data_IF_013033182824
#
_entry.id   IF_013033182824
#
_cell.length_a   1.000
_cell.length_b   1.000
_cell.length_c   1.000
_cell.angle_alpha   90.00
_cell.angle_beta   90.00
_cell.angle_gamma   90.00
#
_symmetry.space_group_name_H-M   'P 1'
#
loop_
_entity.id
_entity.type
_entity.pdbx_description
1 polymer ?
#
# COMPACT_ATOMS: atom_id res chain seq x y z
N UNK A 1 -9.16 -6.04 -14.44
CA UNK A 1 -8.61 -5.84 -13.22
C UNK A 1 -6.71 -5.43 -13.50
N UNK A 2 -6.38 -6.14 -14.91
CA UNK A 2 -5.09 -5.04 -14.96
C UNK A 2 -4.56 -3.53 -14.63
N UNK A 3 -5.56 -3.02 -15.54
CA UNK A 3 -5.91 -1.18 -14.96
C UNK A 3 -5.98 -1.25 -13.89
N UNK A 4 -6.69 -1.77 -12.81
CA UNK A 4 -7.16 -1.63 -11.29
C UNK A 4 -5.42 -1.84 -10.43
N UNK A 5 -4.79 -3.26 -10.72
CA UNK A 5 -3.88 -3.54 -10.18
C UNK A 5 -2.44 -3.07 -10.65
N UNK A 6 -2.68 -2.23 -11.91
CA UNK A 6 -1.69 -1.42 -12.23
C UNK A 6 -1.62 -0.14 -11.73
N UNK A 7 -2.60 0.16 -11.53
CA UNK A 7 -2.94 1.93 -10.48
C UNK A 7 -2.65 1.64 -9.45
N UNK A 8 -2.88 0.33 -8.81
CA UNK A 8 -2.68 0.24 -6.85
C UNK A 8 -0.81 0.03 -7.02
N UNK A 9 -0.28 -0.86 -8.05
CA UNK A 9 1.15 -1.01 -8.45
C UNK A 9 1.66 0.25 -7.98
N UNK A 10 1.82 1.12 -8.89
CA UNK A 10 2.27 2.47 -9.37
C UNK A 10 2.09 3.15 -7.77
N UNK A 11 0.41 3.60 -7.13
CA UNK A 11 0.42 3.94 -5.88
C UNK A 11 1.51 3.41 -4.59
N UNK A 12 1.25 2.28 -4.50
CA UNK A 12 2.39 1.22 -3.62
C UNK A 12 4.06 1.90 -3.64
N UNK A 13 3.81 1.40 -5.04
CA UNK A 13 5.54 2.18 -5.51
C UNK A 13 6.07 3.12 -4.97
N UNK A 14 5.08 4.34 -4.98
CA UNK A 14 5.10 5.98 -5.42
C UNK A 14 5.37 5.84 -3.48
N UNK A 15 4.13 5.43 -2.49
CA UNK A 15 4.12 5.80 -1.48
C UNK A 15 5.31 5.66 -0.75
N UNK A 16 6.02 3.85 -0.55
CA UNK A 16 6.84 3.11 -0.16
C UNK A 16 8.47 3.86 -0.49
N UNK A 17 8.65 4.12 -2.02
CA UNK A 17 10.08 5.30 -2.02
C UNK A 17 9.82 6.71 -1.75
N UNK A 18 8.72 6.89 -1.76
CA UNK A 18 8.64 8.51 -0.92
C UNK A 18 8.98 8.44 0.81
N UNK A 19 8.39 7.53 1.06
CA UNK A 19 8.33 6.67 2.72
C UNK A 19 10.07 6.58 2.78
N UNK A 20 11.06 6.02 2.24
CA UNK A 20 11.81 5.93 2.01
C UNK A 20 13.00 7.16 2.19
N UNK A 21 12.46 7.93 1.28
CA UNK A 21 13.40 9.05 1.57
C UNK A 21 13.18 9.78 2.30
N UNK A 22 11.83 9.73 3.20
CA UNK A 22 11.37 10.70 4.52
C UNK A 22 11.81 10.13 5.54
N UNK A 23 11.54 8.42 5.26
CA UNK A 23 11.86 8.34 6.48
C UNK A 23 13.29 7.18 7.20
N UNK A 24 13.97 7.51 6.00
CA UNK A 24 15.27 6.36 6.08
C UNK A 24 14.44 5.13 6.03
N UNK A 25 12.92 4.13 5.79
CA UNK A 25 12.84 3.12 5.94
C UNK A 25 12.09 2.62 4.67
N UNK A 26 12.35 1.41 4.32
CA UNK A 26 10.86 1.14 3.57
C UNK A 26 9.38 0.87 3.97
N UNK A 27 8.41 1.69 3.92
CA UNK A 27 7.27 0.83 4.16
C UNK A 27 6.50 -0.25 3.79
N UNK A 28 6.55 -0.64 2.63
CA UNK A 28 6.42 -2.05 2.11
C UNK A 28 7.05 -3.21 1.90
N UNK A 29 8.12 -3.02 2.81
CA UNK A 29 9.40 -4.29 2.72
C UNK A 29 9.60 -4.30 4.19
N UNK A 30 8.53 -4.96 4.81
CA UNK A 30 8.84 -6.00 6.19
C UNK A 30 9.61 -6.87 6.27
N UNK A 31 10.03 -7.62 5.12
CA UNK A 31 11.09 -8.64 5.41
C UNK A 31 12.42 -7.50 5.51
N UNK A 32 12.59 -6.80 4.90
CA UNK A 32 13.79 -5.86 5.36
C UNK A 32 13.67 -4.84 6.96
N UNK A 33 12.74 -4.49 7.35
CA UNK A 33 12.38 -4.01 8.48
C UNK A 33 12.38 -5.34 9.74
N UNK A 34 11.98 -6.91 9.41
CA UNK A 34 11.95 -7.26 10.38
C UNK A 34 13.45 -7.50 11.16
N UNK A 35 13.84 -7.94 9.71
CA UNK A 35 15.89 -8.44 9.36
C UNK A 35 16.50 -7.31 10.19
N UNK A 36 16.30 -5.79 10.14
CA UNK A 36 16.54 -4.79 10.76
C UNK A 36 16.06 -4.52 12.42
N UNK A 37 15.16 -5.01 12.81
CA UNK A 37 14.71 -5.50 13.97
C UNK A 37 15.57 -6.38 14.63
N UNK A 38 15.88 -7.44 14.38
CA UNK A 38 16.47 -8.30 14.70
C UNK A 38 17.88 -8.32 15.04
N UNK A 39 18.29 -6.97 13.91
CA UNK A 39 19.80 -6.75 14.65
C UNK A 39 19.93 -5.92 15.36
N UNK A 40 18.41 -5.55 15.63
CA UNK A 40 19.00 -3.90 16.76
C UNK A 40 18.81 -4.83 18.23
N UNK A 41 18.02 -6.18 18.24
CA UNK A 41 18.58 -7.09 19.66
C UNK A 41 19.93 -7.97 19.62
N UNK A 42 20.38 -7.80 18.73
CA UNK A 42 21.93 -8.28 19.02
C UNK A 42 22.95 -7.10 19.07
N UNK A 43 22.54 -5.90 19.05
CA UNK A 43 22.98 -4.35 19.58
C UNK A 43 21.94 -3.46 20.07
N UNK A 44 21.65 -2.79 20.69
CA UNK A 44 20.28 -2.32 21.56
C UNK A 44 20.75 -0.48 21.41
N UNK A 45 21.97 -0.64 20.83
CA UNK A 45 21.85 1.27 20.92
C UNK A 45 21.39 2.10 19.55
N UNK A 46 20.54 1.73 18.88
CA UNK A 46 20.14 1.95 17.91
C UNK A 46 18.59 2.74 18.06
N UNK A 47 18.27 3.79 18.11
CA UNK A 47 17.63 4.83 18.40
C UNK A 47 16.29 4.86 17.57
N UNK A 48 16.28 3.73 16.67
CA UNK A 48 15.39 3.73 15.62
C UNK A 48 14.57 2.58 15.42
N UNK A 49 14.24 1.89 16.57
CA UNK A 49 13.90 0.87 16.84
C UNK A 49 12.18 1.18 17.07
N UNK A 50 11.92 2.26 17.58
CA UNK A 50 10.30 2.49 17.40
C UNK A 50 10.04 2.59 16.11
N UNK A 51 10.79 2.74 15.51
CA UNK A 51 9.69 3.39 13.88
C UNK A 51 9.63 2.20 13.13
N UNK A 52 10.86 0.85 13.45
CA UNK A 52 10.66 -0.34 12.75
C UNK A 52 9.24 -0.73 13.55
N UNK A 53 9.34 -1.18 15.01
CA UNK A 53 8.01 -1.46 15.10
C UNK A 53 6.77 -0.52 14.94
N UNK A 54 6.63 0.13 15.07
CA UNK A 54 5.60 1.22 14.20
C UNK A 54 5.20 0.70 12.71
N UNK A 55 6.08 0.57 12.03
CA UNK A 55 5.97 -0.01 10.52
C UNK A 55 5.39 -1.18 10.60
N UNK A 56 5.68 -2.10 11.17
CA UNK A 56 5.82 -3.30 11.14
C UNK A 56 4.26 -3.47 11.88
N UNK A 57 3.84 -2.78 12.97
CA UNK A 57 2.47 -3.03 13.53
C UNK A 57 1.55 -2.39 13.15
N UNK A 58 1.86 -1.24 12.02
CA UNK A 58 0.68 -0.17 11.08
C UNK A 58 0.74 -1.20 10.00
N UNK A 59 1.16 -1.39 9.44
CA UNK A 59 0.93 -2.71 8.18
C UNK A 59 0.51 -3.68 8.54
N UNK A 60 0.64 -4.16 9.78
CA UNK A 60 -0.11 -5.23 10.10
C UNK A 60 -1.45 -5.15 10.41
N UNK A 61 -1.82 -3.78 11.40
CA UNK A 61 -3.00 -3.14 11.22
C UNK A 61 -3.76 -2.74 10.17
N UNK A 62 -3.58 -2.14 9.51
CA UNK A 62 -3.97 -1.68 7.65
C UNK A 62 -4.43 -3.39 7.06
N UNK A 63 -3.49 -4.28 7.33
CA UNK A 63 -3.79 -5.79 6.72
C UNK A 63 -4.87 -6.00 7.37
N UNK A 64 -5.02 -6.25 8.66
CA UNK A 64 -6.14 -6.93 9.24
C UNK A 64 -7.35 -6.07 9.02
N UNK A 65 -7.72 -4.78 8.94
CA UNK A 65 -8.49 -3.80 8.87
C UNK A 65 -9.20 -3.93 7.49
N UNK A 66 -8.24 -4.23 6.11
CA UNK A 66 -9.10 -4.62 5.28
C UNK A 66 -9.42 -6.00 5.23
N UNK A 67 -8.77 -7.02 5.77
CA UNK A 67 -9.60 -8.49 6.21
C UNK A 67 -10.66 -8.12 6.61
N UNK A 68 -10.99 -7.24 7.97
CA UNK A 68 -12.14 -7.31 8.29
C UNK A 68 -13.58 -6.55 7.46
N UNK A 69 -12.61 -5.61 6.81
CA UNK A 69 -13.91 -5.06 5.73
C UNK A 69 -13.83 -5.83 4.66
N UNK A 70 -13.07 -6.30 3.88
CA UNK A 70 -13.34 -7.47 3.11
C UNK A 70 -14.49 -8.79 3.27
N UNK A 71 -13.93 -9.17 4.15
CA UNK A 71 -14.69 -10.53 4.83
C UNK A 71 -16.35 -10.24 5.33
N UNK A 72 -16.82 -8.68 5.44
CA UNK A 72 -18.27 -8.53 5.97
C UNK A 72 -19.33 -8.94 4.78
N UNK A 73 -20.07 -10.15 5.21
CA UNK A 73 -21.06 -10.65 4.08
C UNK A 73 -22.05 -9.61 3.17
N UNK A 74 -22.49 -8.72 3.75
CA UNK A 74 -23.54 -8.08 3.62
C UNK A 74 -23.39 -6.83 2.52
N UNK A 75 -22.60 -6.45 2.16
CA UNK A 75 -22.00 -5.41 1.32
C UNK A 75 -22.23 -5.75 0.05
N UNK A 76 -22.01 -4.65 -1.09
CA UNK A 76 -21.60 -5.33 -2.38
C UNK A 76 -19.82 -4.80 -2.63
N UNK A 77 -18.81 -5.82 -3.41
CA UNK A 77 -17.76 -5.82 -3.34
C UNK A 77 -17.52 -4.02 -3.87
N UNK A 78 -17.76 -3.70 -4.50
CA UNK A 78 -17.75 -2.31 -5.57
C UNK A 78 -17.36 -1.60 -3.92
N UNK A 79 -18.27 -1.42 -3.11
CA UNK A 79 -18.69 -0.64 -2.11
C UNK A 79 -17.46 -0.95 -0.93
N UNK A 80 -17.18 -2.29 -0.51
CA UNK A 80 -16.07 -2.38 0.12
C UNK A 80 -14.60 -1.87 -0.31
N UNK A 81 -14.20 -2.20 -1.32
CA UNK A 81 -13.12 -1.66 -2.24
C UNK A 81 -13.31 0.07 -2.23
N UNK A 82 -14.14 0.63 -2.33
CA UNK A 82 -13.64 2.17 -1.91
C UNK A 82 -14.13 2.41 -0.97
N UNK A 83 -14.61 2.04 0.43
CA UNK A 83 -14.07 2.19 1.56
C UNK A 83 -12.52 1.69 2.07
N UNK A 84 -11.81 0.16 1.66
CA UNK A 84 -10.62 -0.08 2.10
C UNK A 84 -9.94 1.69 1.23
N UNK A 85 -10.40 2.19 -0.20
CA UNK A 85 -9.56 3.02 -0.81
C UNK A 85 -9.39 4.39 -0.57
N UNK A 86 -10.65 4.89 0.10
CA UNK A 86 -10.96 5.61 1.03
C UNK A 86 -10.57 5.59 2.02
N UNK A 87 -9.94 4.63 3.25
CA UNK A 87 -9.34 4.92 4.53
C UNK A 87 -8.24 4.82 4.11
N UNK A 88 -7.41 3.82 3.10
CA UNK A 88 -6.08 4.45 2.85
C UNK A 88 -5.78 5.59 2.23
N UNK A 89 -6.56 6.52 1.88
CA UNK A 89 -6.43 7.85 1.30
C UNK A 89 -6.77 8.68 2.62
N UNK A 90 -7.28 8.27 3.37
CA UNK A 90 -7.22 9.17 4.58
C UNK A 90 -5.67 9.10 5.26
N UNK A 91 -5.86 7.83 5.55
CA UNK A 91 -4.11 7.45 6.30
C UNK A 91 -3.10 8.11 5.44
N UNK A 92 -3.07 7.90 4.15
CA UNK A 92 -1.83 8.95 3.59
C UNK A 92 -2.05 10.40 3.72
N UNK A 93 -3.75 11.04 3.64
CA UNK A 93 -3.64 12.29 4.28
C UNK A 93 -2.70 12.67 5.19
N UNK A 94 -2.99 11.68 6.46
CA UNK A 94 -2.70 11.69 7.82
C UNK A 94 -1.14 11.88 7.78
N UNK A 95 -0.54 10.77 7.32
CA UNK A 95 0.88 11.08 6.70
C UNK A 95 1.56 12.01 6.49
N UNK A 96 0.84 12.58 5.03
CA UNK A 96 0.98 13.88 4.77
C UNK A 96 1.24 15.13 5.62
N UNK A 97 0.29 15.23 6.46
CA UNK A 97 0.22 16.80 7.30
C UNK A 97 0.85 15.86 8.44
N UNK A 98 1.22 14.64 8.74
CA UNK A 98 1.42 13.78 10.03
C UNK A 98 2.12 15.22 11.50
N UNK A 99 2.47 15.98 11.51
CA UNK A 99 2.42 16.58 12.57
C UNK A 99 2.38 18.23 12.66
N UNK A 100 1.49 18.66 11.85
CA UNK A 100 0.98 20.13 12.56
C UNK A 100 0.33 20.41 13.46
N UNK A 101 -0.32 19.30 14.62
CA UNK A 101 -0.91 19.91 15.25
C UNK A 101 0.36 19.19 16.82
N UNK A 102 0.77 20.79 17.58
CA UNK A 102 1.56 21.09 18.25
C UNK A 102 1.14 20.27 20.08
N UNK A 103 0.04 20.11 20.25
CA UNK A 103 -0.39 19.11 21.49
C UNK A 103 0.67 17.72 21.35
N UNK A 104 0.57 17.11 20.25
CA UNK A 104 1.40 15.78 19.75
C UNK A 104 1.86 15.88 19.42
N UNK A 105 2.79 16.50 18.93
CA UNK A 105 4.18 16.66 18.91
C UNK A 105 5.09 16.75 20.02
N UNK A 106 4.41 17.76 21.20
CA UNK A 106 4.98 17.85 22.90
C UNK A 106 4.63 16.53 23.03
N UNK A 107 3.82 15.71 23.27
CA UNK A 107 3.45 14.46 23.94
C UNK A 107 4.23 13.67 23.22
N UNK A 108 4.25 13.13 22.31
CA UNK A 108 5.72 12.56 21.71
C UNK A 108 7.02 12.67 21.78
N UNK A 109 7.46 14.01 21.46
CA UNK A 109 8.87 14.02 22.38
C UNK A 109 9.20 14.18 24.37
N UNK A 110 8.23 14.07 24.84
CA UNK A 110 8.16 13.78 26.13
C UNK A 110 8.46 12.19 26.58
N UNK A 111 7.80 11.75 25.70
CA UNK A 111 7.72 9.95 25.49
C UNK A 111 9.14 9.60 24.87
N UNK A 112 10.04 10.51 24.66
CA UNK A 112 11.32 9.74 23.32
C UNK A 112 10.96 9.15 22.26
N UNK A 113 9.83 10.05 21.59
CA UNK A 113 9.31 9.18 20.13
C UNK A 113 9.70 10.05 19.15
N UNK A 114 10.43 9.52 18.20
CA UNK A 114 10.67 10.35 17.41
C UNK A 114 9.21 11.12 16.15
N UNK A 115 9.57 12.04 15.91
CA UNK A 115 8.16 12.53 15.32
C UNK A 115 7.64 12.20 13.86
N UNK A 116 8.35 11.39 13.26
CA UNK A 116 8.50 10.68 12.02
C UNK A 116 7.72 9.15 12.12
N UNK A 117 7.72 8.69 13.31
CA UNK A 117 7.23 7.76 13.97
C UNK A 117 6.34 7.67 13.89
N UNK A 118 5.46 8.43 13.82
CA UNK A 118 3.69 8.57 13.44
C UNK A 118 3.26 8.58 11.73
N UNK A 119 4.13 9.54 11.61
CA UNK A 119 3.89 9.12 9.59
C UNK A 119 3.98 7.90 8.99
N UNK A 120 5.27 7.24 10.10
CA UNK A 120 5.91 6.00 9.60
C UNK A 120 4.46 4.86 9.65
N UNK A 121 3.75 4.84 10.88
CA UNK A 121 2.79 3.94 11.04
C UNK A 121 1.40 4.21 10.01
N UNK A 122 0.78 5.58 9.77
CA UNK A 122 0.00 5.81 8.67
C UNK A 122 0.02 5.24 7.19
N UNK A 123 1.69 5.75 6.79
CA UNK A 123 1.88 5.43 5.77
C UNK A 123 2.00 3.69 5.70
N UNK A 124 2.53 3.23 6.75
CA UNK A 124 2.66 1.39 6.51
C UNK A 124 1.22 0.82 7.13
N UNK A 125 0.37 1.59 7.51
CA UNK A 125 -1.36 1.35 7.56
C UNK A 125 -1.84 1.29 6.65
N UNK A 126 -1.55 2.28 5.68
CA UNK A 126 -2.32 2.75 4.17
C UNK A 126 -1.56 1.40 3.42
N UNK A 127 -0.17 0.91 3.26
CA UNK A 127 0.49 -0.14 2.46
C UNK A 127 -0.17 -1.53 2.55
N UNK A 128 -0.59 -1.68 3.94
CA UNK A 128 -1.28 -3.11 4.50
C UNK A 128 -2.81 -2.97 4.01
N UNK A 129 -3.50 -1.77 4.44
CA UNK A 129 -4.44 -1.76 3.35
C UNK A 129 -4.77 -1.96 1.82
N UNK A 130 -3.86 -1.42 1.11
CA UNK A 130 -3.97 -1.83 0.28
C UNK A 130 -3.49 -3.16 -0.21
N UNK A 131 -2.35 -3.79 0.29
CA UNK A 131 -2.00 -5.40 -0.31
C UNK A 131 -3.37 -5.74 0.57
N UNK A 132 -3.92 -5.91 1.48
CA UNK A 132 -5.16 -6.42 1.95
C UNK A 132 -5.92 -6.43 0.90
N UNK A 133 -6.37 -5.23 0.27
CA UNK A 133 -7.27 -5.16 -0.92
C UNK A 133 -7.17 -5.90 -2.16
N UNK A 134 -5.87 -5.94 -2.77
CA UNK A 134 -5.14 -6.65 -4.06
C UNK A 134 -5.23 -8.36 -3.57
N UNK A 135 -4.84 -8.40 -2.53
CA UNK A 135 -4.90 -10.30 -2.39
C UNK A 135 -6.24 -10.69 -1.91
N UNK A 136 -7.43 -9.92 -1.74
CA UNK A 136 -8.86 -10.34 -2.37
C UNK A 136 -9.12 -10.89 -3.48
N UNK A 137 -8.31 -10.34 -4.40
CA UNK A 137 -9.15 -10.23 -5.60
C UNK A 137 -8.59 -12.04 -6.10
N UNK A 138 -9.88 -12.71 -6.25
CA UNK A 138 -10.04 -13.98 -6.34
C UNK A 138 -8.82 -14.38 -7.75
N UNK A 139 -8.49 -14.15 -8.86
CA UNK A 139 -8.24 -14.29 -9.85
C UNK A 139 -6.86 -14.62 -9.67
N UNK A 140 -5.50 -13.65 -9.01
CA UNK A 140 -4.59 -13.83 -8.96
C UNK A 140 -4.29 -13.41 -8.08
N UNK A 141 -3.81 -13.30 -6.65
CA UNK A 141 -3.05 -13.24 -5.11
C UNK A 141 -1.95 -11.97 -5.71
N UNK A 142 -2.61 -10.96 -6.21
CA UNK A 142 -0.94 -10.17 -6.61
C UNK A 142 -0.91 -8.93 -5.10
N UNK A 143 0.13 -9.04 -4.51
CA UNK A 143 0.39 -8.47 -3.39
C UNK A 143 1.62 -7.18 -4.10
N UNK A 144 0.68 -6.17 -3.70
CA UNK A 144 1.69 -4.67 -4.78
C UNK A 144 2.93 -4.57 -3.94
N UNK A 145 3.69 -4.92 -2.79
CA UNK A 145 4.53 -4.99 -2.54
C UNK A 145 5.32 -6.29 -2.51
N UNK A 146 4.82 -7.52 -2.42
CA UNK A 146 5.52 -8.62 -2.37
C UNK A 146 5.84 -8.48 -3.98
N UNK A 147 7.34 -7.58 -4.03
CA UNK A 147 7.87 -7.41 -5.24
C UNK A 147 9.76 -8.76 -5.35
N UNK A 148 9.93 -9.46 -4.60
CA UNK A 148 10.87 -10.70 -4.47
C UNK A 148 9.37 -11.29 -5.13
N UNK A 149 8.38 -11.82 -4.67
CA UNK A 149 7.95 -13.15 -5.39
C UNK A 149 6.91 -12.75 -6.76
N UNK A 150 6.74 -11.08 -6.98
CA UNK A 150 6.00 -10.79 -8.25
C UNK A 150 7.61 -11.12 -9.12
N UNK A 151 8.96 -11.01 -8.65
CA UNK A 151 10.18 -11.24 -9.93
C UNK A 151 10.61 -12.41 -9.63
N UNK A 152 10.28 -13.26 -8.89
CA UNK A 152 10.80 -15.01 -9.09
C UNK A 152 9.51 -15.86 -9.41
N UNK A 153 8.41 -15.44 -9.49
CA UNK A 153 6.88 -15.77 -10.60
C UNK A 153 7.21 -15.50 -12.01
N UNK A 154 7.30 -14.16 -12.36
CA UNK A 154 7.87 -13.66 -13.46
C UNK A 154 9.04 -14.26 -14.04
N UNK A 155 9.96 -14.56 -13.39
CA UNK A 155 11.17 -15.84 -13.74
C UNK A 155 11.03 -17.44 -13.49
N UNK A 156 10.26 -17.52 -13.30
CA UNK A 156 9.60 -19.35 -13.46
C UNK A 156 8.95 -19.26 -14.71
N UNK A 157 7.84 -18.11 -14.33
CA UNK A 157 7.34 -17.96 -15.92
C UNK A 157 7.11 -18.45 -17.02
N UNK A 158 8.77 -17.26 -17.40
CA UNK A 158 9.59 -16.92 -18.34
C UNK A 158 10.13 -18.38 -19.15
N UNK A 159 11.04 -18.81 -17.80
CA UNK A 159 12.20 -20.13 -17.42
C UNK A 159 11.45 -21.52 -17.74
N UNK A 160 9.83 -21.52 -17.89
CA UNK A 160 9.22 -22.59 -18.10
C UNK A 160 8.25 -22.22 -19.46
N UNK A 161 8.24 -21.55 -19.73
CA UNK A 161 7.06 -20.82 -20.91
C UNK A 161 7.63 -22.24 -22.79
N UNK A 162 8.90 -22.15 -22.46
CA UNK A 162 9.04 -23.24 -23.54
C UNK A 162 8.89 -24.39 -23.46
N UNK A 163 8.68 -25.18 -22.03
CA UNK A 163 7.93 -26.44 -22.16
C UNK A 163 6.77 -26.70 -22.05
N UNK A 164 5.75 -25.91 -21.03
CA UNK A 164 4.35 -25.60 -20.71
C UNK A 164 3.66 -24.37 -21.23
N UNK A 165 4.26 -23.61 -22.14
CA UNK A 165 3.43 -22.48 -23.15
C UNK A 165 3.87 -21.35 -21.60
N UNK A 166 3.63 -19.95 -22.04
CA UNK A 166 3.42 -18.91 -21.09
C UNK A 166 2.02 -18.38 -21.28
N UNK A 167 1.97 -18.58 -19.52
CA UNK A 167 0.16 -17.59 -19.33
C UNK A 167 0.07 -16.22 -19.40
N UNK A 168 -0.11 -15.98 -20.96
CA UNK A 168 0.41 -14.56 -21.25
C UNK A 168 -0.22 -13.35 -20.49
N UNK A 169 -1.22 -13.72 -19.88
CA UNK A 169 -2.25 -12.69 -19.18
C UNK A 169 -1.78 -12.69 -17.85
N UNK A 170 -0.91 -13.92 -17.18
CA UNK A 170 -0.38 -13.65 -15.71
C UNK A 170 0.59 -12.76 -16.37
N UNK A 171 1.70 -13.58 -16.92
CA UNK A 171 2.52 -12.79 -16.85
C UNK A 171 2.57 -11.22 -17.45
N UNK A 172 1.34 -10.57 -18.52
CA UNK A 172 1.19 -9.43 -18.35
C UNK A 172 1.09 -8.72 -16.53
N UNK A 173 0.19 -9.42 -16.22
CA UNK A 173 -0.48 -8.48 -15.10
C UNK A 173 0.78 -8.47 -14.35
N UNK A 174 1.59 -9.56 -14.04
CA UNK A 174 2.86 -9.43 -13.22
C UNK A 174 4.10 -8.26 -13.69
N UNK A 175 4.60 -8.40 -15.07
CA UNK A 175 5.10 -7.59 -15.57
C UNK A 175 4.52 -6.30 -15.49
N UNK A 176 2.99 -6.20 -15.57
CA UNK A 176 2.95 -4.41 -15.69
C UNK A 176 2.87 -3.84 -13.99
N UNK A 177 2.25 -4.97 -13.29
CA UNK A 177 2.61 -4.61 -11.76
C UNK A 177 4.45 -4.30 -11.29
N UNK A 178 5.12 -4.94 -11.91
CA UNK A 178 6.02 -4.51 -11.55
C UNK A 178 7.06 -2.98 -11.94
N UNK A 179 6.72 -3.41 -13.17
CA UNK A 179 7.23 -1.41 -14.48
C UNK A 179 6.26 -0.74 -13.67
N UNK A 180 5.06 -0.83 -13.34
CA UNK A 180 3.99 -0.02 -12.72
C UNK A 180 4.32 1.22 -10.95
N UNK A 181 5.03 -0.58 -10.92
CA UNK A 181 5.73 -0.29 -8.87
C UNK A 181 7.19 0.53 -9.11
N UNK A 182 7.86 -0.06 -10.48
CA UNK A 182 9.17 0.97 -10.48
C UNK A 182 9.20 2.06 -10.54
N UNK A 183 7.92 2.18 -11.50
CA UNK A 183 7.72 3.87 -11.99
C UNK A 183 7.16 4.61 -11.27
N UNK A 184 6.12 4.00 -10.52
CA UNK A 184 5.33 4.61 -9.44
C UNK A 184 7.00 5.10 -7.90
N UNK A 185 7.45 4.13 -7.71
CA UNK A 185 9.05 4.21 -6.97
C UNK A 185 9.20 5.66 -7.57
N UNK A 186 10.37 6.24 -9.13
CA UNK A 186 10.87 6.77 -9.44
C UNK A 186 9.86 8.11 -9.44
N UNK A 187 8.72 8.12 -9.85
CA UNK A 187 7.47 9.31 -9.34
C UNK A 187 7.71 10.22 -7.73
N UNK A 188 7.40 9.14 -7.32
CA UNK A 188 7.40 8.67 -5.70
C UNK A 188 8.65 9.64 -5.17
N UNK A 189 9.77 9.54 -5.68
CA UNK A 189 11.03 9.71 -5.31
C UNK A 189 10.98 11.56 -5.67
N UNK A 190 10.90 11.40 -7.13
CA UNK A 190 11.16 13.07 -7.72
C UNK A 190 10.14 13.80 -6.94
N UNK A 191 8.94 13.40 -6.69
CA UNK A 191 7.61 14.06 -6.25
C UNK A 191 8.49 14.18 -4.47
N UNK A 192 8.43 13.54 -3.86
CA UNK A 192 8.80 13.55 -2.18
C UNK A 192 10.66 14.97 -2.37
N UNK A 193 11.27 14.54 -3.46
CA UNK A 193 12.14 15.41 -3.28
C UNK A 193 11.46 17.09 -3.19
N UNK A 194 10.46 17.48 -4.07
CA UNK A 194 10.02 18.72 -4.10
C UNK A 194 9.01 18.97 -3.18
N UNK A 195 8.29 17.73 -2.22
CA UNK A 195 6.89 18.59 -2.10
C UNK A 195 7.41 18.26 -0.39
N UNK A 196 8.21 17.04 0.10
CA UNK A 196 8.13 16.04 1.42
C UNK A 196 7.35 15.74 1.68
N UNK A 197 7.04 15.22 2.53
CA UNK A 197 5.42 14.88 3.36
C UNK A 197 4.06 14.73 2.11
N UNK A 198 3.95 15.81 1.76
CA UNK A 198 2.54 16.56 1.07
C UNK A 198 2.70 15.89 -0.23
N UNK A 199 4.00 14.98 -0.71
CA UNK A 199 3.59 14.48 -2.18
C UNK A 199 2.94 12.80 -1.58
N UNK A 200 2.86 12.36 -0.62
CA UNK A 200 1.30 11.78 -0.03
C UNK A 200 -0.04 12.06 -0.65
N UNK A 201 0.04 13.34 -0.52
CA UNK A 201 -1.53 14.02 -0.99
C UNK A 201 -1.61 13.43 -3.06
N UNK A 202 -0.75 12.77 -3.54
CA UNK A 202 -0.56 12.48 -4.94
C UNK A 202 -1.85 11.31 -4.58
N UNK A 203 -0.76 9.96 -4.37
CA UNK A 203 -1.46 8.56 -4.21
C UNK A 203 -2.65 8.72 -3.49
N UNK A 204 -2.68 9.77 -2.35
CA UNK A 204 -4.14 9.42 -1.95
C UNK A 204 -5.66 9.85 -2.90
N UNK A 205 -5.11 11.09 -3.63
CA UNK A 205 -5.76 11.42 -4.37
C UNK A 205 -6.44 10.68 -5.16
N UNK A 206 -5.28 9.45 -6.13
CA UNK A 206 -5.54 8.24 -7.10
C UNK A 206 -6.39 7.49 -6.36
N UNK A 207 -6.25 6.99 -4.89
CA UNK A 207 -6.97 6.50 -4.17
C UNK A 207 -8.74 6.86 -4.23
N UNK A 208 -8.81 7.93 -3.84
CA UNK A 208 -10.33 8.79 -3.84
C UNK A 208 -11.13 8.23 -5.26
N UNK A 209 -9.90 8.72 -6.14
CA UNK A 209 -10.68 8.74 -7.64
C UNK A 209 -11.35 7.39 -7.95
N UNK A 210 -10.46 6.21 -7.33
CA UNK A 210 -10.38 5.37 -7.73
C UNK A 210 -11.39 4.11 -6.66
N UNK A 211 -11.94 4.92 -5.57
CA UNK A 211 -12.65 4.74 -4.73
C UNK A 211 -14.49 5.08 -5.11
N UNK A 212 -14.14 6.76 -5.54
CA UNK A 212 -15.16 6.99 -7.02
C UNK A 212 -16.17 6.23 -7.52
N UNK A 213 -15.13 5.63 -8.45
CA UNK A 213 -15.02 5.15 -9.67
C UNK A 213 -15.70 3.74 -9.12
N UNK A 214 -15.09 3.20 -7.98
CA UNK A 214 -15.92 1.84 -7.34
C UNK A 214 -17.66 1.60 -7.17
N UNK A 215 -17.79 3.21 -6.30
CA UNK A 215 -18.87 3.09 -6.20
C UNK A 215 -19.99 3.35 -7.20
N UNK A 216 -19.20 4.28 -8.08
CA UNK A 216 -20.22 4.94 -9.17
C UNK A 216 -21.00 3.25 -10.25
N UNK A 217 -19.62 2.70 -10.54
CA UNK A 217 -20.24 1.35 -11.03
C UNK A 217 -21.07 0.53 -10.10
N UNK A 218 -21.00 0.36 -8.60
CA UNK A 218 -21.52 -0.33 -7.83
C UNK A 218 -23.13 0.09 -7.92
N UNK A 219 -23.80 1.37 -8.30
CA UNK A 219 -24.60 1.89 -8.48
C UNK A 219 -25.12 1.78 -9.62
N UNK A 220 -24.72 1.49 -10.79
CA UNK A 220 -25.42 1.26 -12.27
C UNK A 220 -25.26 -0.41 -12.50
N UNK A 221 -24.64 -0.89 -11.76
CA UNK A 221 -25.47 -2.15 -11.48
C UNK A 221 -26.37 -2.47 -10.88
N UNK A 222 -26.65 -2.42 -10.02
CA UNK A 222 -27.69 -2.04 -8.92
C UNK A 222 -29.34 -1.16 -9.62
N UNK A 223 -29.19 -0.06 -10.59
CA UNK A 223 -30.19 0.54 -11.09
C UNK A 223 -30.51 -0.84 -11.99
N UNK A 224 -29.73 -1.67 -13.06
CA UNK A 224 -29.76 -1.82 -14.21
C UNK A 224 -31.13 -3.14 -13.59
N UNK A 225 -30.58 -3.62 -12.52
CA UNK A 225 -31.09 -5.18 -12.08
C UNK A 225 -33.07 -5.05 -11.47
N UNK A 226 -32.67 -3.45 -11.26
CA UNK A 226 -33.80 -3.19 -10.69
C UNK A 226 -35.17 -2.35 -12.11
N UNK A 227 -34.39 -2.18 -13.21
CA UNK A 227 -35.15 -1.86 -14.46
C UNK A 227 -35.06 -3.65 -15.34
N UNK A 228 -35.31 -4.52 -14.67
CA UNK A 228 -35.23 -5.74 -15.58
C UNK A 228 -36.58 -6.79 -14.97
N UNK A 229 -37.17 -5.84 -13.77
CA UNK A 229 -38.12 -6.44 -12.61
C UNK A 229 -39.44 -5.48 -13.38
#
# INVERSE_FOLDING_TARGET
MLRYTAVLAFTAGFVNAAALLMLAFPVGNLTGVTTQLGMTTAHPWRYEEHMLVAILLGFFAGAFVAGALLGMPKSATGTRHAVVLTSEAVLLLLAATGLEHSALRSFLSTIGVEQTTLPALFAAAALGLQNGLTSSIRQIAVRTTHFTGTVTDLGLMLGRARRHGLEKWKAAILLATLLLFLAGGATGLVTAVRFGGHALALPAAICLTVAGMQVARGRTLTTRDSSCI
#
